data_IF_461896909147
#
_entry.id   IF_461896909147
#
_cell.length_a   1.000
_cell.length_b   1.000
_cell.length_c   1.000
_cell.angle_alpha   90.00
_cell.angle_beta   90.00
_cell.angle_gamma   90.00
#
_symmetry.space_group_name_H-M   'P 1'
#
loop_
_entity.id
_entity.type
_entity.pdbx_description
1 polymer ?
#
# COMPACT_ATOMS: atom_id res chain seq x y z
N UNK A 1 36.38 28.71 62.12
CA UNK A 1 35.55 27.84 62.45
C UNK A 1 35.48 26.51 61.17
N UNK A 2 36.08 25.19 61.97
CA UNK A 2 36.90 24.25 60.94
C UNK A 2 35.84 23.81 59.73
N UNK A 3 36.16 22.61 59.08
CA UNK A 3 35.52 21.90 58.04
C UNK A 3 34.66 21.28 58.23
N UNK A 4 33.55 20.89 56.63
CA UNK A 4 33.00 19.58 56.59
C UNK A 4 33.28 19.17 55.34
N UNK A 5 34.27 18.75 55.05
CA UNK A 5 34.33 17.22 55.33
C UNK A 5 32.98 16.50 53.60
N UNK A 6 33.64 16.00 52.50
CA UNK A 6 34.28 15.08 52.30
C UNK A 6 33.86 14.04 51.95
N UNK A 7 33.86 13.26 50.88
CA UNK A 7 33.92 11.80 50.35
C UNK A 7 32.46 11.34 49.96
N UNK A 8 32.60 10.95 48.54
CA UNK A 8 32.57 9.98 47.61
C UNK A 8 31.74 8.65 48.20
N UNK A 9 32.05 7.71 46.77
CA UNK A 9 30.69 6.28 47.02
C UNK A 9 29.91 6.76 46.51
N UNK A 10 28.71 6.25 45.54
CA UNK A 10 29.02 4.86 44.83
C UNK A 10 28.38 5.18 43.37
N UNK A 11 29.29 4.96 42.66
CA UNK A 11 28.64 4.52 41.44
C UNK A 11 28.10 3.11 41.29
N UNK A 12 27.00 2.92 41.53
CA UNK A 12 26.43 1.59 41.18
C UNK A 12 25.92 1.61 39.76
N UNK A 13 27.22 1.36 39.05
CA UNK A 13 26.41 0.72 37.84
C UNK A 13 25.82 -0.77 37.80
N UNK A 14 24.17 -0.12 37.50
CA UNK A 14 23.25 -1.05 37.11
C UNK A 14 23.27 -1.65 35.82
N UNK A 15 23.53 -2.68 35.47
CA UNK A 15 23.17 -3.25 34.42
C UNK A 15 21.83 -3.43 34.48
N UNK A 16 20.83 -3.00 33.83
CA UNK A 16 19.60 -3.70 33.90
C UNK A 16 19.56 -4.72 32.62
N UNK A 17 20.54 -5.81 32.73
CA UNK A 17 19.86 -6.52 31.30
C UNK A 17 18.69 -6.85 31.34
N UNK A 18 17.81 -6.36 30.34
CA UNK A 18 16.53 -6.46 29.84
C UNK A 18 16.26 -7.47 29.39
N UNK A 19 16.77 -8.98 29.78
CA UNK A 19 16.35 -9.98 29.36
C UNK A 19 14.89 -9.98 29.06
N UNK A 20 14.86 -10.40 27.14
CA UNK A 20 13.61 -10.63 27.01
C UNK A 20 12.90 -11.73 27.67
N UNK A 21 11.77 -11.23 28.18
CA UNK A 21 11.03 -12.71 28.47
C UNK A 21 10.57 -13.63 27.13
N UNK A 22 11.46 -14.80 26.77
CA UNK A 22 11.00 -15.29 26.06
C UNK A 22 9.51 -15.79 26.23
N UNK A 23 8.34 -14.86 25.65
CA UNK A 23 7.56 -15.51 25.39
C UNK A 23 7.72 -16.69 25.04
N UNK A 24 6.95 -17.85 25.77
CA UNK A 24 6.22 -18.88 25.54
C UNK A 24 5.38 -18.76 24.18
N UNK A 25 5.45 -20.24 22.99
CA UNK A 25 4.54 -20.08 21.60
C UNK A 25 3.35 -20.12 22.69
N UNK A 26 2.08 -19.03 22.49
CA UNK A 26 0.57 -19.34 22.69
C UNK A 26 0.17 -20.81 21.77
N UNK A 27 -0.23 -20.92 22.60
CA UNK A 27 -1.12 -22.41 21.67
C UNK A 27 -1.85 -21.81 21.04
N UNK A 28 -1.84 -22.23 19.39
CA UNK A 28 -2.40 -21.67 18.66
C UNK A 28 -3.87 -21.86 18.76
N UNK A 29 -5.20 -21.15 18.36
CA UNK A 29 -6.65 -21.34 18.56
C UNK A 29 -6.39 -22.98 17.87
N UNK A 30 -7.12 -24.17 18.15
CA UNK A 30 -7.84 -25.10 17.26
C UNK A 30 -8.12 -24.49 15.81
N UNK A 31 -7.39 -25.01 14.88
CA UNK A 31 -8.10 -24.89 13.51
C UNK A 31 -9.63 -25.29 13.76
N UNK A 32 -10.65 -24.55 13.38
CA UNK A 32 -11.80 -25.13 12.69
C UNK A 32 -11.87 -25.97 12.19
N UNK A 33 -12.41 -27.45 13.05
CA UNK A 33 -12.12 -28.75 11.83
C UNK A 33 -12.67 -28.21 10.38
N UNK A 34 -12.27 -28.71 9.64
CA UNK A 34 -12.79 -28.92 8.57
C UNK A 34 -13.80 -30.21 8.52
N UNK A 35 -14.90 -29.84 8.92
CA UNK A 35 -16.37 -30.73 8.55
C UNK A 35 -17.48 -30.35 8.79
N UNK A 36 -18.17 -29.28 7.71
CA UNK A 36 -19.33 -29.12 7.49
C UNK A 36 -19.45 -30.09 6.30
N UNK A 37 -19.63 -31.22 6.62
CA UNK A 37 -20.02 -32.09 4.84
C UNK A 37 -21.57 -32.07 4.85
N UNK A 38 -22.10 -30.83 4.35
CA UNK A 38 -22.80 -30.59 4.21
C UNK A 38 -23.06 -31.27 2.53
N UNK A 39 -23.38 -32.85 2.60
CA UNK A 39 -24.12 -33.14 1.46
C UNK A 39 -24.51 -31.78 0.37
N UNK A 40 -23.39 -31.79 -0.39
CA UNK A 40 -23.58 -30.90 -1.88
C UNK A 40 -24.50 -32.36 -2.59
N UNK A 41 -25.83 -31.92 -2.96
CA UNK A 41 -26.59 -32.64 -3.88
C UNK A 41 -25.44 -32.98 -5.32
N UNK A 42 -25.45 -34.14 -5.53
CA UNK A 42 -24.57 -34.36 -6.47
C UNK A 42 -25.26 -34.21 -7.81
N UNK A 43 -23.82 -33.52 -8.03
CA UNK A 43 -23.70 -32.69 -9.45
C UNK A 43 -23.52 -31.26 -9.35
N UNK A 44 -22.71 -30.50 -8.46
CA UNK A 44 -22.97 -29.40 -8.13
C UNK A 44 -21.32 -29.30 -8.05
N UNK A 45 -20.53 -28.98 -9.69
CA UNK A 45 -19.26 -29.08 -9.46
C UNK A 45 -19.31 -27.56 -9.14
N UNK A 46 -18.69 -26.75 -7.95
CA UNK A 46 -17.98 -25.54 -7.90
C UNK A 46 -16.88 -25.28 -9.31
N UNK A 47 -16.71 -24.40 -9.62
CA UNK A 47 -15.79 -23.85 -10.87
C UNK A 47 -14.83 -23.26 -9.94
N UNK A 48 -13.90 -23.73 -9.39
CA UNK A 48 -12.60 -23.00 -8.06
C UNK A 48 -11.94 -22.72 -9.91
N UNK A 49 -11.62 -21.30 -9.58
CA UNK A 49 -11.01 -20.48 -10.76
C UNK A 49 -9.64 -20.85 -9.96
N UNK A 50 -8.51 -21.63 -11.33
CA UNK A 50 -7.19 -22.05 -10.35
C UNK A 50 -6.71 -21.04 -10.62
N UNK A 51 -5.59 -20.96 -9.72
CA UNK A 51 -4.71 -20.59 -9.61
C UNK A 51 -3.70 -19.55 -10.56
N UNK A 52 -3.44 -20.57 -11.13
CA UNK A 52 -2.78 -20.65 -13.08
C UNK A 52 -3.39 -19.42 -14.07
N UNK A 53 -5.16 -19.28 -13.80
CA UNK A 53 -6.09 -18.93 -15.06
C UNK A 53 -6.85 -17.27 -14.06
N UNK A 54 -5.90 -16.94 -12.86
CA UNK A 54 -6.57 -15.40 -12.65
C UNK A 54 -5.57 -14.75 -13.33
N UNK A 55 -6.61 -13.43 -13.85
CA UNK A 55 -5.60 -12.34 -14.22
C UNK A 55 -5.28 -11.40 -13.47
N UNK A 56 -5.34 -11.62 -12.00
CA UNK A 56 -4.71 -10.42 -11.06
C UNK A 56 -3.09 -10.75 -10.55
N UNK A 57 -2.45 -11.51 -11.73
CA UNK A 57 -1.34 -11.68 -10.99
C UNK A 57 -0.14 -10.92 -12.34
N UNK A 58 0.86 -10.28 -10.99
CA UNK A 58 1.73 -9.12 -11.35
C UNK A 58 2.42 -10.01 -13.08
N UNK A 59 2.56 -9.17 -13.76
CA UNK A 59 3.74 -9.20 -14.74
C UNK A 59 4.75 -8.33 -14.38
N UNK A 60 5.60 -8.59 -15.73
CA UNK A 60 7.01 -8.28 -15.17
C UNK A 60 7.42 -7.48 -17.21
N UNK A 61 7.56 -6.48 -17.29
CA UNK A 61 8.00 -5.41 -18.51
C UNK A 61 9.53 -6.16 -19.12
N UNK A 62 9.91 -6.01 -20.22
CA UNK A 62 11.14 -6.61 -20.52
C UNK A 62 11.99 -5.85 -20.02
N UNK A 63 11.95 -4.89 -19.17
CA UNK A 63 13.18 -4.19 -18.38
C UNK A 63 13.26 -4.73 -16.68
N UNK A 64 12.56 -5.47 -16.64
CA UNK A 64 12.23 -6.15 -15.19
C UNK A 64 11.38 -5.55 -14.00
N UNK A 65 10.29 -4.22 -14.67
CA UNK A 65 10.31 -3.50 -13.83
C UNK A 65 8.35 -4.04 -13.73
N UNK A 66 7.33 -4.28 -12.57
CA UNK A 66 6.28 -4.53 -12.25
C UNK A 66 5.54 -3.97 -12.70
N UNK A 67 4.68 -4.83 -13.44
CA UNK A 67 2.94 -3.96 -14.17
C UNK A 67 2.11 -4.41 -13.88
N UNK A 68 1.41 -3.75 -13.15
CA UNK A 68 -0.57 -3.93 -13.28
C UNK A 68 -0.86 -4.57 -14.30
N UNK A 69 -1.49 -5.87 -14.11
CA UNK A 69 -2.16 -6.78 -15.41
C UNK A 69 -3.36 -6.04 -15.59
N UNK A 70 -3.73 -6.14 -17.37
CA UNK A 70 -5.22 -5.76 -17.97
C UNK A 70 -6.14 -6.98 -17.56
N UNK A 71 -6.62 -6.72 -16.45
CA UNK A 71 -7.88 -8.24 -15.94
C UNK A 71 -9.40 -7.69 -16.86
N UNK A 72 -9.40 -6.52 -17.41
CA UNK A 72 -10.97 -6.04 -17.91
C UNK A 72 -10.51 -5.47 -19.15
N UNK A 73 -11.03 -5.47 -20.52
CA UNK A 73 -11.25 -4.97 -21.43
C UNK A 73 -12.62 -3.61 -21.18
N UNK A 74 -13.44 -3.92 -20.49
CA UNK A 74 -14.74 -3.15 -20.23
C UNK A 74 -14.48 -2.59 -18.55
N UNK A 75 -13.33 -1.51 -18.44
CA UNK A 75 -13.25 -1.25 -17.16
C UNK A 75 -14.49 -0.53 -16.84
N UNK A 76 -14.92 -0.50 -15.69
CA UNK A 76 -15.73 0.69 -14.85
C UNK A 76 -14.96 1.68 -14.30
N UNK A 77 -15.55 3.07 -14.60
CA UNK A 77 -15.19 3.88 -14.72
C UNK A 77 -14.76 4.56 -12.76
N UNK A 78 -13.92 5.07 -12.45
CA UNK A 78 -13.06 5.09 -11.80
C UNK A 78 -13.64 5.63 -10.36
N UNK A 79 -14.87 6.57 -10.75
CA UNK A 79 -15.88 7.18 -9.67
C UNK A 79 -17.04 5.97 -9.37
N UNK A 80 -17.00 4.89 -10.36
CA UNK A 80 -18.14 4.19 -9.78
C UNK A 80 -18.16 3.29 -8.47
N UNK A 81 -19.33 3.30 -8.28
CA UNK A 81 -19.31 3.02 -6.58
C UNK A 81 -19.36 1.60 -6.35
N UNK A 82 -18.70 0.64 -6.92
CA UNK A 82 -18.16 -0.41 -6.82
C UNK A 82 -16.39 -0.17 -6.88
N UNK A 83 -15.98 0.31 -7.65
CA UNK A 83 -14.34 0.61 -8.01
C UNK A 83 -14.43 1.09 -6.63
N UNK A 84 -14.95 2.21 -6.08
CA UNK A 84 -15.00 3.14 -4.77
C UNK A 84 -14.86 1.82 -3.49
N UNK A 85 -15.92 1.05 -3.76
CA UNK A 85 -15.83 0.00 -2.81
C UNK A 85 -14.86 -0.95 -2.49
N UNK A 86 -14.42 -1.51 -3.47
CA UNK A 86 -12.96 -2.36 -3.66
C UNK A 86 -11.77 -1.59 -3.14
N UNK A 87 -11.60 -0.22 -3.18
CA UNK A 87 -10.49 0.57 -2.33
C UNK A 87 -10.96 0.79 -1.26
N UNK A 88 -12.18 1.04 -0.98
CA UNK A 88 -12.01 1.17 0.67
C UNK A 88 -12.30 -0.17 1.63
N UNK A 89 -12.93 -0.75 0.88
CA UNK A 89 -12.76 -2.41 1.78
C UNK A 89 -11.50 -2.91 2.24
N UNK A 90 -10.44 -2.48 1.86
CA UNK A 90 -9.24 -2.97 1.91
C UNK A 90 -8.06 -1.42 1.77
N UNK A 91 -8.37 -0.33 3.42
CA UNK A 91 -7.09 0.10 3.62
C UNK A 91 -6.21 -0.27 3.64
N UNK A 92 -4.97 0.62 2.83
CA UNK A 92 -3.54 -0.02 2.56
C UNK A 92 -3.03 0.33 4.13
N UNK A 93 -2.84 -1.12 4.87
CA UNK A 93 -2.15 -1.62 5.87
C UNK A 93 -0.59 -1.00 5.64
N UNK A 94 -0.10 0.36 6.19
CA UNK A 94 1.05 0.31 6.64
C UNK A 94 1.35 0.80 4.85
N UNK A 95 1.35 1.91 3.98
CA UNK A 95 1.92 2.04 2.82
C UNK A 95 3.71 1.70 2.71
N UNK A 96 4.10 0.73 1.96
CA UNK A 96 5.69 0.66 1.84
C UNK A 96 5.56 1.27 0.61
N UNK A 97 6.88 2.08 0.13
CA UNK A 97 6.83 2.41 -1.12
C UNK A 97 7.43 1.00 -1.90
N UNK A 98 7.20 1.06 -3.37
CA UNK A 98 7.73 -0.40 -3.99
C UNK A 98 8.87 -1.05 -3.54
N UNK A 99 9.81 0.42 -3.83
CA UNK A 99 11.13 -0.27 -3.81
C UNK A 99 11.40 -0.46 -2.17
N UNK A 100 11.02 -0.51 -1.05
CA UNK A 100 11.41 -0.62 -0.07
C UNK A 100 10.75 -2.47 0.11
N UNK A 101 9.78 -2.12 -0.45
CA UNK A 101 8.40 -3.58 -0.20
C UNK A 101 9.03 -4.93 -0.98
N UNK A 102 10.23 -4.12 -2.05
CA UNK A 102 10.71 -5.15 -3.15
C UNK A 102 12.14 -5.78 -2.14
N UNK A 103 12.98 -4.94 -1.23
CA UNK A 103 13.95 -5.09 -0.61
C UNK A 103 13.61 -6.06 0.83
N UNK A 104 12.52 -5.70 0.92
CA UNK A 104 12.20 -6.40 2.31
C UNK A 104 12.29 -5.39 3.51
N UNK A 105 12.69 -4.29 3.22
CA UNK A 105 12.67 -3.31 3.73
C UNK A 105 12.15 -2.63 4.96
N UNK A 106 11.73 -1.93 6.70
CA UNK A 106 10.88 -1.12 6.90
C UNK A 106 11.11 0.11 5.87
N UNK A 107 9.33 0.46 6.00
CA UNK A 107 9.92 1.74 4.83
C UNK A 107 8.71 2.33 5.59
N UNK A 108 9.15 3.83 5.99
CA UNK A 108 8.47 4.88 6.51
C UNK A 108 8.27 5.92 5.09
N UNK A 109 7.36 4.92 4.85
CA UNK A 109 6.77 5.81 3.17
C UNK A 109 6.06 7.01 3.71
N UNK A 110 5.80 8.19 3.31
CA UNK A 110 5.19 9.60 3.26
C UNK A 110 4.05 9.61 2.63
N UNK A 111 5.18 9.85 1.29
CA UNK A 111 4.08 10.69 -0.14
C UNK A 111 5.39 10.42 -1.13
N UNK A 112 4.08 9.52 -2.64
CA UNK A 112 4.58 9.70 -3.68
C UNK A 112 5.65 10.46 -4.34
N UNK A 113 6.69 10.44 -4.98
CA UNK A 113 7.80 11.14 -5.68
C UNK A 113 8.62 12.00 -4.92
N UNK A 114 8.32 11.26 -3.35
CA UNK A 114 9.42 11.70 -2.63
C UNK A 114 9.61 10.75 -1.49
N UNK A 115 11.37 10.66 -1.82
CA UNK A 115 11.89 9.45 -1.68
C UNK A 115 12.12 9.31 -0.08
N UNK A 116 11.70 7.87 0.13
CA UNK A 116 11.87 7.45 1.49
C UNK A 116 13.20 7.19 2.51
N UNK A 117 13.91 7.47 3.61
CA UNK A 117 15.11 7.52 3.68
C UNK A 117 15.91 6.06 3.37
N UNK A 118 15.12 4.88 3.23
CA UNK A 118 15.74 4.08 2.55
C UNK A 118 16.22 3.96 1.18
N UNK A 119 14.67 4.48 0.68
CA UNK A 119 15.25 4.96 -1.01
C UNK A 119 16.28 5.85 -1.04
N UNK A 120 16.31 6.86 -0.15
CA UNK A 120 17.68 7.72 -0.21
C UNK A 120 18.79 7.15 -0.36
N UNK A 121 19.28 6.71 0.95
CA UNK A 121 20.44 5.36 0.66
C UNK A 121 20.77 4.53 -0.16
N UNK A 122 19.63 4.36 -0.80
CA UNK A 122 19.83 3.18 -1.86
C UNK A 122 20.06 4.07 -3.45
N UNK A 123 19.93 5.59 -3.28
CA UNK A 123 20.43 6.29 -4.94
C UNK A 123 18.86 6.42 -5.60
N UNK A 124 18.09 5.91 -4.77
CA UNK A 124 16.56 5.67 -5.43
C UNK A 124 15.91 7.14 -5.94
N UNK A 125 15.58 8.00 -6.31
CA UNK A 125 15.41 9.32 -6.70
C UNK A 125 13.94 9.42 -6.36
N UNK A 126 13.31 8.67 -6.38
CA UNK A 126 11.84 8.88 -6.00
C UNK A 126 10.85 7.45 -5.20
N UNK A 127 10.17 7.74 -4.58
CA UNK A 127 9.57 6.86 -3.90
C UNK A 127 8.02 6.60 -4.88
N UNK A 128 7.74 5.49 -5.29
CA UNK A 128 6.68 5.14 -5.74
C UNK A 128 5.51 4.75 -5.23
N UNK A 129 4.20 5.16 -5.22
CA UNK A 129 2.79 4.62 -4.73
C UNK A 129 2.98 2.86 -3.79
N UNK A 130 2.05 2.97 -3.06
CA UNK A 130 1.97 1.63 -2.39
C UNK A 130 2.36 0.32 -3.28
N UNK A 131 3.30 -0.44 -3.05
CA UNK A 131 3.54 -1.98 -3.73
C UNK A 131 2.41 -2.56 -4.75
N UNK A 132 2.56 -2.86 -5.75
CA UNK A 132 1.24 -3.26 -6.84
C UNK A 132 1.21 -4.58 -6.66
N UNK A 133 1.95 -5.31 -5.67
CA UNK A 133 1.74 -6.54 -5.01
C UNK A 133 0.87 -6.70 -3.98
N UNK A 134 1.25 -5.48 -3.00
CA UNK A 134 -0.14 -5.37 -1.93
C UNK A 134 -1.59 -5.17 -2.33
N UNK A 135 -1.36 -4.05 -3.89
CA UNK A 135 -2.74 -3.83 -4.41
C UNK A 135 -3.34 -5.07 -4.90
N UNK A 136 -2.87 -5.74 -5.57
CA UNK A 136 -3.38 -6.57 -6.32
C UNK A 136 -3.61 -8.00 -5.28
N UNK A 137 -2.92 -8.34 -4.47
CA UNK A 137 -2.94 -9.80 -3.48
C UNK A 137 -4.41 -9.20 -2.72
N UNK A 138 -4.98 -7.96 -2.38
CA UNK A 138 -5.77 -7.60 -1.71
C UNK A 138 -7.02 -7.67 -2.66
N UNK A 139 -7.05 -7.18 -3.95
CA UNK A 139 -7.95 -7.73 -5.06
C UNK A 139 -8.17 -9.28 -5.22
N UNK A 140 -7.31 -10.15 -4.87
CA UNK A 140 -7.74 -11.11 -5.03
C UNK A 140 -8.18 -11.79 -3.68
N UNK A 141 -7.74 -11.48 -2.71
CA UNK A 141 -8.56 -11.44 -1.72
C UNK A 141 -10.17 -10.70 -1.25
N UNK A 142 -10.49 -9.83 -2.36
CA UNK A 142 -11.75 -9.44 -2.42
C UNK A 142 -12.73 -9.99 -3.09
N UNK A 143 -11.51 -10.84 -4.67
CA UNK A 143 -12.55 -11.41 -5.06
C UNK A 143 -12.15 -12.88 -4.33
N UNK A 144 -12.07 -13.43 -3.70
CA UNK A 144 -12.30 -14.53 -3.12
C UNK A 144 -13.73 -14.42 -2.26
N UNK A 145 -13.20 -13.52 -1.37
CA UNK A 145 -14.90 -13.07 -0.76
C UNK A 145 -15.66 -13.10 -1.66
N UNK A 146 -16.01 -12.42 -2.77
CA UNK A 146 -16.88 -11.24 -3.71
C UNK A 146 -17.53 -12.92 -4.57
N UNK A 147 -16.57 -14.01 -4.92
CA UNK A 147 -17.13 -15.18 -5.59
C UNK A 147 -17.57 -15.96 -4.29
N UNK A 148 -17.39 -16.21 -3.16
CA UNK A 148 -18.28 -17.10 -2.11
C UNK A 148 -19.52 -16.57 -1.97
N UNK A 149 -19.37 -15.10 -2.04
CA UNK A 149 -20.71 -14.35 -0.97
C UNK A 149 -21.97 -14.66 -2.66
N UNK A 150 -21.57 -13.92 -3.76
CA UNK A 150 -22.23 -14.30 -4.73
C UNK A 150 -22.53 -15.81 -5.01
N UNK A 151 -21.89 -16.85 -5.29
CA UNK A 151 -22.10 -18.07 -5.47
C UNK A 151 -23.03 -18.49 -4.31
N UNK A 152 -23.14 -18.39 -2.95
CA UNK A 152 -23.86 -18.76 -2.20
C UNK A 152 -25.30 -18.40 -2.17
N UNK A 153 -25.32 -17.04 -2.49
CA UNK A 153 -26.51 -16.60 -3.32
C UNK A 153 -27.05 -17.11 -4.22
N UNK A 154 -26.25 -17.45 -5.64
CA UNK A 154 -26.94 -18.11 -6.76
C UNK A 154 -27.26 -19.39 -6.31
N UNK A 155 -26.48 -20.29 -5.43
CA UNK A 155 -26.67 -21.25 -5.25
C UNK A 155 -28.47 -21.50 -4.50
N UNK A 156 -28.23 -20.47 -3.63
CA UNK A 156 -29.96 -20.16 -2.70
C UNK A 156 -30.72 -19.34 -4.03
N UNK A 157 -30.72 -18.95 -4.81
CA UNK A 157 -31.32 -18.49 -5.70
C UNK A 157 -32.10 -19.95 -6.51
N UNK A 158 -31.47 -20.66 -6.95
CA UNK A 158 -31.34 -21.55 -8.51
C UNK A 158 -31.97 -22.60 -7.24
N UNK A 159 -31.99 -22.96 -5.92
CA UNK A 159 -32.53 -23.98 -4.89
C UNK A 159 -33.76 -23.51 -4.76
N UNK A 160 -34.19 -22.37 -4.40
CA UNK A 160 -35.75 -21.61 -3.89
C UNK A 160 -36.32 -21.61 -5.20
N UNK A 161 -35.75 -21.32 -6.61
CA UNK A 161 -36.73 -21.03 -7.86
C UNK A 161 -36.80 -22.62 -8.83
N UNK A 162 -35.98 -23.96 -8.69
CA UNK A 162 -36.00 -25.08 -9.56
C UNK A 162 -34.82 -24.58 -10.75
N UNK A 163 -34.04 -23.86 -10.93
CA UNK A 163 -33.45 -22.91 -12.01
C UNK A 163 -32.76 -24.22 -12.60
N UNK A 164 -32.37 -24.41 -13.88
CA UNK A 164 -31.50 -25.07 -14.74
C UNK A 164 -30.23 -24.56 -14.23
N UNK A 165 -29.25 -25.57 -14.20
CA UNK A 165 -27.94 -25.61 -13.48
C UNK A 165 -27.13 -24.59 -14.86
N UNK A 166 -27.21 -24.85 -15.88
CA UNK A 166 -26.82 -24.04 -16.93
C UNK A 166 -27.12 -22.42 -16.85
N UNK A 167 -28.13 -21.71 -16.27
CA UNK A 167 -28.34 -20.28 -15.31
C UNK A 167 -27.46 -20.45 -14.70
N UNK A 168 -26.92 -20.71 -13.52
CA UNK A 168 -26.20 -20.72 -12.61
C UNK A 168 -24.85 -21.00 -13.54
N UNK A 169 -24.11 -21.05 -14.13
CA UNK A 169 -22.85 -21.24 -15.04
C UNK A 169 -23.26 -19.54 -15.95
N UNK A 170 -23.82 -19.49 -16.37
CA UNK A 170 -24.35 -17.87 -17.31
C UNK A 170 -24.42 -16.66 -15.73
N UNK A 171 -24.99 -17.01 -14.77
CA UNK A 171 -25.04 -15.84 -14.11
C UNK A 171 -23.41 -15.83 -13.03
N UNK A 172 -23.31 -17.00 -12.90
CA UNK A 172 -21.68 -16.95 -12.49
C UNK A 172 -20.55 -15.88 -13.26
N UNK A 173 -20.73 -16.35 -14.43
CA UNK A 173 -19.47 -15.81 -15.35
C UNK A 173 -20.31 -14.52 -15.34
N UNK A 174 -21.11 -14.23 -15.56
CA UNK A 174 -21.89 -12.45 -15.67
C UNK A 174 -20.83 -12.07 -14.06
N UNK A 175 -21.18 -11.98 -12.97
CA UNK A 175 -20.85 -11.83 -11.80
C UNK A 175 -19.35 -11.65 -11.81
N UNK A 176 -18.55 -13.13 -12.51
CA UNK A 176 -17.21 -12.91 -12.21
C UNK A 176 -16.65 -11.30 -13.41
N UNK A 177 -17.32 -11.71 -14.20
CA UNK A 177 -16.94 -10.91 -15.54
C UNK A 177 -17.21 -8.79 -14.70
N UNK A 178 -18.46 -9.02 -14.40
CA UNK A 178 -18.57 -7.40 -12.93
C UNK A 178 -17.63 -7.37 -12.28
N UNK A 179 -16.93 -8.23 -11.51
CA UNK A 179 -15.99 -8.16 -10.26
C UNK A 179 -14.31 -7.63 -11.47
N UNK A 180 -14.27 -7.98 -12.34
CA UNK A 180 -13.21 -7.98 -13.28
C UNK A 180 -13.06 -6.58 -13.82
N UNK A 181 -14.23 -5.94 -13.87
CA UNK A 181 -13.92 -4.99 -14.31
C UNK A 181 -14.41 -3.67 -13.66
N UNK A 182 -14.51 -4.13 -12.94
CA UNK A 182 -14.27 -3.26 -11.63
C UNK A 182 -12.92 -3.51 -10.83
N UNK A 183 -12.24 -4.52 -11.16
CA UNK A 183 -10.83 -4.53 -10.23
C UNK A 183 -9.84 -3.54 -11.18
N UNK A 184 -10.58 -4.06 -12.73
CA UNK A 184 -9.70 -3.02 -13.64
C UNK A 184 -9.75 -1.65 -13.35
N UNK A 185 -11.13 -1.02 -13.08
CA UNK A 185 -11.52 0.56 -12.50
C UNK A 185 -10.89 0.67 -11.39
N UNK A 186 -10.37 -0.57 -10.49
CA UNK A 186 -9.78 -0.03 -8.94
C UNK A 186 -8.27 -0.11 -9.41
N UNK A 187 -7.41 -0.35 -10.44
CA UNK A 187 -6.28 -0.68 -10.54
C UNK A 187 -5.93 0.34 -11.93
N UNK A 188 -6.90 1.34 -12.53
CA UNK A 188 -7.04 2.47 -13.17
C UNK A 188 -6.60 3.68 -12.42
N UNK A 189 -7.81 3.43 -11.64
CA UNK A 189 -7.75 4.51 -10.68
C UNK A 189 -6.33 4.72 -9.23
N UNK A 190 -5.98 3.50 -8.77
CA UNK A 190 -4.60 3.12 -8.56
C UNK A 190 -3.55 3.71 -9.22
N UNK A 191 -3.70 3.71 -10.89
CA UNK A 191 -2.20 4.33 -11.54
C UNK A 191 -2.53 6.01 -11.95
N UNK A 192 -3.64 6.17 -11.85
CA UNK A 192 -4.00 7.50 -12.00
C UNK A 192 -3.66 8.52 -10.79
N UNK A 193 -3.90 7.82 -9.69
CA UNK A 193 -3.62 8.52 -8.40
C UNK A 193 -1.83 8.26 -8.06
N UNK A 194 -1.13 7.08 -8.41
CA UNK A 194 -0.31 6.93 -8.51
C UNK A 194 0.72 7.96 -9.24
N UNK A 195 0.50 8.10 -10.58
CA UNK A 195 1.02 9.43 -11.52
C UNK A 195 0.77 10.85 -10.72
N UNK A 196 -0.36 11.02 -10.73
CA UNK A 196 -1.07 11.96 -10.36
C UNK A 196 -0.23 12.40 -8.82
N UNK A 197 -0.13 12.00 -8.34
CA UNK A 197 0.86 12.03 -6.92
C UNK A 197 2.14 12.45 -6.42
N UNK A 198 3.00 11.22 -7.64
CA UNK A 198 4.23 11.92 -7.91
C UNK A 198 4.70 12.71 -8.83
N UNK A 199 3.59 13.49 -9.47
CA UNK A 199 3.93 14.77 -10.58
C UNK A 199 3.47 15.76 -9.29
N UNK A 200 2.67 15.63 -8.84
CA UNK A 200 2.47 16.76 -7.40
C UNK A 200 3.12 16.74 -6.89
N UNK A 201 3.66 15.52 -6.08
CA UNK A 201 4.87 15.63 -4.41
C UNK A 201 6.19 16.27 -4.94
N UNK A 202 6.67 15.67 -5.48
CA UNK A 202 8.54 16.03 -6.28
C UNK A 202 8.48 17.31 -7.09
N UNK A 203 7.82 17.29 -8.11
CA UNK A 203 7.72 18.32 -9.33
C UNK A 203 6.45 20.18 -8.66
N UNK A 204 5.55 19.33 -7.45
CA UNK A 204 4.70 20.57 -6.91
C UNK A 204 5.68 21.41 -5.97
N UNK A 205 6.58 20.87 -5.06
CA UNK A 205 7.76 21.56 -4.24
C UNK A 205 8.99 21.52 -4.80
N UNK A 206 9.40 21.43 -6.48
CA UNK A 206 10.30 22.39 -7.35
C UNK A 206 9.64 23.59 -7.52
N UNK A 207 8.52 23.26 -8.19
CA UNK A 207 7.99 24.58 -8.49
C UNK A 207 7.89 25.56 -8.05
N UNK A 208 7.43 25.42 -6.32
CA UNK A 208 7.14 26.27 -5.24
C UNK A 208 8.19 27.10 -5.37
N UNK A 209 9.29 26.02 -4.93
CA UNK A 209 10.92 26.45 -4.85
C UNK A 209 11.03 27.58 -6.16
N UNK A 210 11.11 27.23 -7.32
CA UNK A 210 11.36 28.32 -8.21
C UNK A 210 10.81 29.27 -8.44
N UNK A 211 9.45 29.35 -7.91
CA UNK A 211 8.52 30.31 -8.25
C UNK A 211 8.52 31.27 -6.88
N UNK A 212 9.67 31.51 -5.99
CA UNK A 212 10.11 31.57 -4.83
C UNK A 212 11.67 32.39 -5.02
N UNK A 213 11.26 33.59 -5.09
CA UNK A 213 12.52 34.43 -5.33
C UNK A 213 13.29 35.25 -3.81
N UNK A 214 12.40 35.03 -2.74
CA UNK A 214 12.82 35.61 -1.58
C UNK A 214 13.69 34.33 -1.10
N UNK A 215 14.86 34.09 -0.74
CA UNK A 215 15.20 33.26 0.78
C UNK A 215 14.86 33.05 1.65
N UNK A 216 14.80 34.19 2.24
CA UNK A 216 13.94 34.34 4.03
C UNK A 216 13.01 33.49 3.97
N UNK A 217 11.68 33.88 3.15
CA UNK A 217 10.93 32.92 2.96
C UNK A 217 11.02 31.37 2.92
N UNK A 218 11.96 30.81 2.17
CA UNK A 218 12.32 29.52 2.18
C UNK A 218 13.35 29.38 3.14
N UNK A 219 14.20 29.52 3.97
CA UNK A 219 14.49 29.69 4.90
C UNK A 219 13.66 29.28 6.26
N UNK A 220 12.62 30.21 6.15
CA UNK A 220 11.29 30.19 7.17
C UNK A 220 11.17 28.38 6.73
N UNK A 221 10.15 28.46 5.90
CA UNK A 221 10.02 27.07 5.00
C UNK A 221 10.67 25.96 5.64
N UNK A 222 12.27 26.26 5.85
CA UNK A 222 12.95 24.96 6.10
C UNK A 222 12.75 24.92 7.25
N UNK A 223 13.29 25.91 8.46
CA UNK A 223 12.79 25.97 9.77
C UNK A 223 11.81 25.41 10.48
N UNK A 224 10.76 25.84 9.70
CA UNK A 224 8.91 25.06 10.06
C UNK A 224 8.81 24.00 9.72
N UNK A 225 9.25 23.24 8.59
CA UNK A 225 9.47 22.06 8.29
C UNK A 225 10.34 21.31 9.07
N UNK A 226 11.38 21.35 9.68
CA UNK A 226 11.67 20.54 10.52
C UNK A 226 10.90 20.43 11.65
N UNK A 227 10.84 21.51 12.09
CA UNK A 227 9.73 21.17 13.58
C UNK A 227 8.19 20.59 12.27
N UNK A 228 7.88 20.64 11.98
CA UNK A 228 6.52 20.01 11.27
C UNK A 228 6.89 18.38 10.55
N UNK A 229 7.62 18.63 11.04
CA UNK A 229 8.36 16.91 9.87
C UNK A 229 8.16 16.50 8.72
N UNK A 230 8.03 17.82 8.04
CA UNK A 230 8.46 17.54 6.43
C UNK A 230 9.52 16.72 5.68
N UNK A 231 9.32 16.20 4.72
CA UNK A 231 10.28 15.27 4.13
C UNK A 231 11.99 15.84 4.09
N UNK A 232 13.08 15.21 4.14
CA UNK A 232 13.87 16.09 4.15
C UNK A 232 14.63 16.31 2.95
N UNK A 233 13.96 14.95 1.68
CA UNK A 233 14.35 15.78 0.49
C UNK A 233 13.51 16.83 -0.40
N UNK A 234 12.30 16.87 0.57
CA UNK A 234 12.00 18.31 0.38
C UNK A 234 12.57 19.59 0.41
N UNK A 235 13.04 19.37 2.12
CA UNK A 235 13.87 20.36 2.60
C UNK A 235 14.98 20.43 1.73
N UNK A 236 15.64 19.54 1.13
CA UNK A 236 17.07 19.60 0.34
C UNK A 236 16.32 20.43 -0.74
N UNK A 237 15.31 19.94 -1.70
CA UNK A 237 15.26 20.64 -2.77
C UNK A 237 14.81 22.24 -2.34
N UNK A 238 14.66 23.17 -1.16
CA UNK A 238 14.07 24.50 -1.08
C UNK A 238 15.67 24.45 -0.80
N UNK A 239 16.39 23.94 0.25
CA UNK A 239 17.75 24.28 0.38
C UNK A 239 18.75 24.53 -0.91
N UNK A 240 18.75 23.53 -1.62
CA UNK A 240 19.49 23.92 -2.97
C UNK A 240 18.75 25.41 -3.71
N UNK A 241 17.59 25.75 -3.79
CA UNK A 241 16.81 26.56 -4.38
C UNK A 241 17.82 27.81 -3.46
N UNK A 242 17.78 28.03 -1.54
CA UNK A 242 18.19 28.70 -1.15
C UNK A 242 19.41 29.34 -1.60
N UNK A 243 20.45 28.21 -1.49
CA UNK A 243 21.62 28.48 -2.38
C UNK A 243 21.84 29.36 -3.35
N UNK A 244 20.95 28.46 -4.67
CA UNK A 244 21.10 29.58 -5.57
C UNK A 244 20.68 30.92 -5.70
N UNK A 245 20.06 31.46 -5.09
CA UNK A 245 19.59 32.81 -4.72
C UNK A 245 20.34 33.61 -4.01
N UNK A 246 21.03 32.86 -3.21
CA UNK A 246 22.30 33.84 -2.49
C UNK A 246 23.39 33.90 -2.97
N UNK A 247 23.57 32.59 -4.37
CA UNK A 247 24.98 32.59 -4.74
C UNK A 247 24.36 33.80 -6.03
N UNK A 248 23.27 34.27 -6.42
CA UNK A 248 22.85 35.06 -7.01
C UNK A 248 23.24 36.59 -6.89
N UNK A 249 22.83 36.99 -5.69
CA UNK A 249 22.62 37.99 -4.69
C UNK A 249 24.33 38.20 -4.75
N UNK A 250 25.16 37.61 -4.56
CA UNK A 250 26.63 37.74 -4.31
C UNK A 250 27.74 37.77 -5.58
N UNK A 251 27.24 37.80 -6.35
CA UNK A 251 27.39 37.67 -8.13
C UNK A 251 27.36 39.27 -8.27
#
# INVERSE_FOLDING_TARGET
MSPSSAASSSMHSVHSVFEHPRSAPLPHPPLPSSASSRSTPEGFIIPVVPSSDDPLVISYDSRGHRVLPNVSNTPLDVLDGRVTKLVQEHPMVIPKCANCAEQGITCSYYEAGVPCPPCSVLGIPECDWADPFWVLENFRRSRDSYFCDERDALVKSVKENRLPVSLFEREFEIRMSWFYSGAQGAINRYLLNSRATRDVGLRGYKALAASTSDASTLLRFITLGVETRVHPCVLQVITERVQDLLASMLS
#
